data_IF_015533281473
#
_entry.id   IF_015533281473
#
_cell.length_a   1.000
_cell.length_b   1.000
_cell.length_c   1.000
_cell.angle_alpha   90.00
_cell.angle_beta   90.00
_cell.angle_gamma   90.00
#
_symmetry.space_group_name_H-M   'P 1'
#
loop_
_entity.id
_entity.type
_entity.pdbx_description
1 polymer ?
#
# COMPACT_ATOMS: atom_id res chain seq x y z
N UNK A 1 -17.65 16.96 7.78
CA UNK A 1 -17.11 16.21 6.72
C UNK A 1 -15.86 15.77 6.92
N UNK A 2 -14.74 16.81 7.60
CA UNK A 2 -13.23 16.45 7.24
C UNK A 2 -12.81 15.01 8.63
N UNK A 3 -13.82 15.15 9.66
CA UNK A 3 -13.75 13.92 10.74
C UNK A 3 -14.26 12.66 10.09
N UNK A 4 -14.91 12.53 9.16
CA UNK A 4 -15.52 11.80 8.12
C UNK A 4 -14.56 10.65 7.08
N UNK A 5 -14.25 11.93 6.16
CA UNK A 5 -13.01 11.97 5.34
C UNK A 5 -12.37 10.92 6.06
N UNK A 6 -11.49 11.59 7.37
CA UNK A 6 -10.15 10.96 8.14
C UNK A 6 -10.55 9.58 8.69
N UNK A 7 -11.99 9.55 8.66
CA UNK A 7 -12.08 7.91 9.44
C UNK A 7 -12.20 7.19 8.27
N UNK A 8 -12.33 7.23 6.96
CA UNK A 8 -12.70 6.75 5.66
C UNK A 8 -10.92 6.54 5.35
N UNK A 9 -10.39 7.67 5.30
CA UNK A 9 -9.27 7.49 4.85
C UNK A 9 -8.34 6.91 5.69
N UNK A 10 -8.10 6.53 7.07
CA UNK A 10 -8.24 5.30 8.15
C UNK A 10 -7.97 4.23 7.58
N UNK A 11 -9.23 3.87 7.63
CA UNK A 11 -10.25 2.88 7.19
C UNK A 11 -9.48 1.76 6.12
N UNK A 12 -9.26 2.46 4.97
CA UNK A 12 -8.69 2.19 3.36
C UNK A 12 -6.98 1.92 4.21
N UNK A 13 -6.17 3.27 4.95
CA UNK A 13 -4.92 2.85 5.01
C UNK A 13 -4.84 1.58 5.75
N UNK A 14 -5.60 1.17 6.93
CA UNK A 14 -5.74 0.27 7.68
C UNK A 14 -5.99 -0.94 6.65
N UNK A 15 -6.85 -1.12 5.81
CA UNK A 15 -7.23 -2.67 5.07
C UNK A 15 -5.94 -2.46 4.00
N UNK A 16 -5.21 -1.73 3.40
CA UNK A 16 -4.08 -1.69 2.93
C UNK A 16 -2.93 -2.02 3.45
N UNK A 17 -2.35 -1.87 4.70
CA UNK A 17 -1.92 -2.65 5.71
C UNK A 17 -2.09 -4.16 5.95
N UNK A 18 -3.01 -4.40 6.62
CA UNK A 18 -3.64 -5.53 6.66
C UNK A 18 -3.51 -6.59 5.23
N UNK A 19 -4.22 -6.04 4.24
CA UNK A 19 -3.51 -6.79 2.93
C UNK A 19 -2.11 -7.02 2.55
N UNK A 20 -1.30 -5.62 2.49
CA UNK A 20 -0.39 -5.74 2.82
C UNK A 20 0.51 -6.74 3.61
N UNK A 21 0.54 -7.45 4.62
CA UNK A 21 0.44 -7.85 5.41
C UNK A 21 0.35 -9.84 5.95
N UNK A 22 -0.53 -9.59 5.31
CA UNK A 22 -1.26 -11.13 4.71
C UNK A 22 -0.54 -11.62 3.36
N UNK A 23 -0.49 -10.64 2.35
CA UNK A 23 0.33 -10.92 1.45
C UNK A 23 1.59 -11.45 1.92
N UNK A 24 2.54 -10.51 2.47
CA UNK A 24 3.85 -10.90 2.68
C UNK A 24 3.66 -12.51 3.46
N UNK A 25 3.51 -12.47 4.45
CA UNK A 25 2.66 -13.71 5.34
C UNK A 25 2.47 -14.91 4.64
N UNK A 26 1.81 -14.57 3.73
CA UNK A 26 1.35 -15.88 2.72
C UNK A 26 2.70 -16.38 1.88
N UNK A 27 3.39 -15.19 1.40
CA UNK A 27 4.71 -15.43 0.59
C UNK A 27 5.94 -16.59 1.62
N UNK A 28 5.99 -16.12 2.74
CA UNK A 28 6.71 -17.32 3.96
C UNK A 28 6.23 -18.21 3.69
N UNK A 29 5.00 -18.73 3.84
CA UNK A 29 4.01 -19.46 4.25
C UNK A 29 4.18 -20.68 3.10
N UNK A 30 4.00 -19.73 1.60
CA UNK A 30 4.27 -20.90 0.82
C UNK A 30 5.86 -20.85 0.25
N UNK A 31 7.04 -20.42 1.21
CA UNK A 31 8.31 -20.70 1.11
C UNK A 31 8.71 -21.70 2.34
N UNK A 32 7.82 -21.85 3.69
CA UNK A 32 7.85 -23.02 4.49
C UNK A 32 7.46 -23.59 3.70
N UNK A 33 6.12 -24.19 2.86
CA UNK A 33 5.56 -25.33 2.54
C UNK A 33 6.01 -25.76 1.46
N UNK A 34 6.99 -25.39 0.84
CA UNK A 34 7.88 -25.97 -0.48
C UNK A 34 9.18 -26.30 0.52
N UNK A 35 9.65 -26.19 1.50
CA UNK A 35 10.71 -26.49 2.21
C UNK A 35 11.67 -25.41 1.57
N UNK A 36 11.82 -23.93 1.06
CA UNK A 36 13.03 -22.86 0.51
C UNK A 36 12.94 -22.53 2.01
N UNK A 37 12.39 -22.84 3.01
CA UNK A 37 12.81 -22.14 4.46
C UNK A 37 12.10 -20.60 4.49
N UNK A 38 12.64 -19.99 5.62
CA UNK A 38 11.86 -18.58 6.42
C UNK A 38 13.18 -17.81 5.26
N UNK A 39 14.26 -17.91 5.01
CA UNK A 39 15.31 -16.95 3.93
C UNK A 39 15.10 -16.70 2.69
N UNK A 40 14.55 -17.64 2.71
CA UNK A 40 14.47 -17.47 0.74
C UNK A 40 13.78 -16.44 -0.16
N UNK A 41 12.93 -15.75 0.77
CA UNK A 41 12.24 -14.65 0.29
C UNK A 41 13.18 -13.53 0.62
N UNK A 42 13.47 -13.83 1.48
CA UNK A 42 14.66 -12.30 1.78
C UNK A 42 15.69 -12.16 1.01
N UNK A 43 15.87 -13.67 0.35
CA UNK A 43 17.11 -13.49 -0.71
C UNK A 43 16.87 -12.90 -1.87
N UNK A 44 14.98 -13.11 -2.26
CA UNK A 44 14.59 -12.86 -3.61
C UNK A 44 13.92 -11.36 -3.85
N UNK A 45 13.51 -10.86 -2.17
CA UNK A 45 13.07 -9.62 -2.60
C UNK A 45 13.80 -8.39 -2.91
N UNK A 46 15.31 -8.30 -3.24
CA UNK A 46 15.75 -7.45 -3.46
C UNK A 46 15.45 -7.85 -4.64
N UNK A 47 15.70 -9.02 -5.45
CA UNK A 47 15.34 -8.83 -7.05
C UNK A 47 14.00 -9.19 -7.77
N UNK A 48 13.46 -9.08 -7.17
CA UNK A 48 11.63 -8.46 -7.48
C UNK A 48 11.69 -7.07 -8.12
N UNK A 49 12.55 -6.46 -7.99
CA UNK A 49 12.42 -4.92 -8.23
C UNK A 49 14.24 -4.45 -8.41
N UNK A 50 14.68 -5.10 -9.71
CA UNK A 50 16.05 -4.87 -9.87
C UNK A 50 16.53 -3.28 -10.64
N UNK A 51 15.79 -3.45 -11.52
CA UNK A 51 16.24 -1.67 -12.52
C UNK A 51 15.95 -0.57 -11.50
N UNK A 52 16.96 0.46 -12.07
CA UNK A 52 16.57 1.98 -11.33
C UNK A 52 14.86 2.52 -12.24
N UNK A 53 14.85 1.63 -13.20
CA UNK A 53 13.31 2.24 -13.36
C UNK A 53 12.46 1.69 -13.12
N UNK A 54 11.96 0.52 -12.32
CA UNK A 54 11.24 -0.18 -11.76
C UNK A 54 11.06 0.58 -10.18
N UNK A 55 12.42 0.64 -9.91
CA UNK A 55 12.06 1.88 -8.47
C UNK A 55 11.62 2.86 -8.72
N UNK A 56 11.70 3.94 -9.69
CA UNK A 56 11.66 5.21 -10.08
C UNK A 56 9.78 4.90 -10.37
N UNK A 57 9.59 3.97 -11.26
CA UNK A 57 8.17 3.44 -11.12
C UNK A 57 7.73 3.18 -9.95
N UNK A 58 7.59 2.34 -9.51
CA UNK A 58 6.77 2.29 -7.48
C UNK A 58 6.74 3.71 -6.80
N UNK A 59 7.92 4.29 -6.90
CA UNK A 59 7.86 5.42 -6.36
C UNK A 59 7.11 6.32 -6.83
N UNK A 60 6.84 6.55 -8.08
CA UNK A 60 5.67 7.59 -8.78
C UNK A 60 4.49 7.07 -8.92
N UNK A 61 4.15 6.00 -8.71
CA UNK A 61 2.75 4.90 -8.81
C UNK A 61 2.45 5.17 -6.87
N UNK A 62 3.73 4.77 -6.00
CA UNK A 62 2.75 5.13 -4.57
C UNK A 62 2.64 6.50 -4.20
N UNK A 63 3.74 7.34 -4.83
CA UNK A 63 2.77 9.02 -4.72
C UNK A 63 1.74 9.62 -5.49
N UNK A 64 1.41 8.89 -6.71
CA UNK A 64 0.22 9.21 -7.34
C UNK A 64 -1.51 8.75 -6.84
N UNK A 65 -1.25 8.03 -5.48
CA UNK A 65 -1.73 6.82 -4.89
C UNK A 65 -1.87 7.94 -3.63
N UNK A 66 -1.26 8.25 -3.04
CA UNK A 66 -0.70 8.82 -1.67
C UNK A 66 -0.62 10.35 -1.56
N UNK A 67 -0.70 11.18 -2.72
CA UNK A 67 -0.83 12.60 -2.70
C UNK A 67 -1.98 13.30 -2.82
N UNK A 68 -3.13 12.76 -3.43
CA UNK A 68 -4.19 12.86 -3.27
C UNK A 68 -4.94 12.29 -2.04
N UNK A 69 -4.76 11.51 -1.48
CA UNK A 69 -5.28 11.74 -0.21
C UNK A 69 -4.63 11.85 1.07
N UNK A 70 -3.43 13.18 1.00
CA UNK A 70 -2.44 13.48 2.04
C UNK A 70 -3.37 14.81 1.80
N UNK A 71 -3.60 15.79 0.19
CA UNK A 71 -4.13 16.54 0.24
C UNK A 71 -5.94 16.48 0.74
N UNK A 72 -6.84 15.56 0.27
CA UNK A 72 -7.67 15.26 0.87
C UNK A 72 -7.85 15.16 2.53
N UNK A 73 -7.00 14.55 3.42
CA UNK A 73 -6.84 14.29 4.71
C UNK A 73 -6.38 15.96 4.93
N UNK A 74 -5.73 16.68 4.70
CA UNK A 74 -5.05 18.37 5.11
C UNK A 74 -6.48 19.36 4.77
N UNK A 75 -6.84 19.29 3.43
CA UNK A 75 -8.25 20.41 3.23
C UNK A 75 -9.24 19.97 3.95
N UNK A 76 -9.60 18.44 3.73
CA UNK A 76 -11.09 17.93 4.55
C UNK A 76 -12.27 18.41 3.13
N UNK A 77 -11.62 18.87 1.95
CA UNK A 77 -12.58 18.42 1.10
C UNK A 77 -11.79 17.57 0.34
N UNK A 78 -13.48 16.38 -0.69
CA UNK A 78 -13.16 15.65 -1.92
C UNK A 78 -14.21 16.09 -2.32
N UNK A 79 -13.74 16.70 -3.82
CA UNK A 79 -14.39 16.98 -4.85
C UNK A 79 -15.38 16.17 -5.61
N UNK A 80 -15.61 14.61 -5.30
CA UNK A 80 -16.60 13.99 -6.03
C UNK A 80 -17.32 13.35 -4.92
N UNK A 81 -17.17 13.91 -3.73
CA UNK A 81 -18.90 13.81 -2.52
C UNK A 81 -19.06 15.16 -2.36
N UNK A 82 -19.10 16.04 -3.24
CA UNK A 82 -20.18 17.72 -2.98
C UNK A 82 -21.71 17.21 -3.57
N UNK A 83 -21.62 16.49 -3.87
CA UNK A 83 -23.43 15.90 -4.56
C UNK A 83 -24.06 15.69 -2.95
N UNK A 84 -23.40 14.77 -2.21
CA UNK A 84 -23.48 14.11 -0.67
C UNK A 84 -23.67 15.43 0.46
N UNK A 85 -22.99 16.68 0.21
CA UNK A 85 -23.59 17.88 0.86
C UNK A 85 -24.85 18.54 0.80
#
# INVERSE_FOLDING_TARGET
MKKRIRKMLLKKYAAVVLSGTLTILLLYFVDWMFGYGITNINTLFPFTITTQAEKILMITLAASFLIPDLIHWITGNQPGRELER
#
